data_IF_281025536799
#
_entry.id   IF_281025536799
#
_cell.length_a   1.000
_cell.length_b   1.000
_cell.length_c   1.000
_cell.angle_alpha   90.00
_cell.angle_beta   90.00
_cell.angle_gamma   90.00
#
_symmetry.space_group_name_H-M   'P 1'
#
loop_
_entity.id
_entity.type
_entity.pdbx_description
1 polymer ?
#
# COMPACT_ATOMS: atom_id res chain seq x y z
N UNK A 1 -7.80 -4.94 -28.93
CA UNK A 1 -6.41 -4.03 -28.94
C UNK A 1 -7.27 -2.92 -28.14
N UNK A 2 -6.59 -2.88 -27.03
CA UNK A 2 -7.23 -1.45 -25.51
C UNK A 2 -5.67 -1.18 -25.55
N UNK A 3 -5.09 0.03 -25.79
CA UNK A 3 -4.00 0.89 -25.61
C UNK A 3 -4.03 1.18 -24.23
N UNK A 4 -3.34 0.54 -23.13
CA UNK A 4 -2.77 1.24 -21.72
C UNK A 4 -3.07 2.47 -21.62
N UNK A 5 -4.03 3.67 -21.63
CA UNK A 5 -3.37 4.59 -21.18
C UNK A 5 -3.22 4.73 -20.01
N UNK A 6 -2.04 5.44 -19.60
CA UNK A 6 -1.51 4.87 -18.48
C UNK A 6 -1.72 6.64 -17.71
N UNK A 7 -2.87 7.69 -18.48
CA UNK A 7 -3.62 8.59 -17.24
C UNK A 7 -4.00 8.27 -17.02
N UNK A 8 -4.65 8.36 -15.82
CA UNK A 8 -5.69 8.56 -14.42
C UNK A 8 -7.13 9.10 -15.24
N UNK A 9 -7.96 8.14 -15.22
CA UNK A 9 -9.10 8.95 -15.86
C UNK A 9 -10.09 9.85 -15.51
N UNK A 10 -10.07 11.19 -16.33
CA UNK A 10 -10.29 12.34 -15.80
C UNK A 10 -11.37 12.83 -14.43
N UNK A 11 -12.71 11.58 -14.79
CA UNK A 11 -13.24 11.18 -13.34
C UNK A 11 -12.73 10.48 -12.43
N UNK A 12 -11.93 9.85 -12.75
CA UNK A 12 -10.85 9.41 -10.94
C UNK A 12 -9.89 10.73 -10.16
N UNK A 13 -9.67 11.80 -11.40
CA UNK A 13 -9.06 13.19 -10.70
C UNK A 13 -10.39 14.05 -10.52
N UNK A 14 -11.02 14.11 -10.34
CA UNK A 14 -12.41 14.79 -10.13
C UNK A 14 -13.05 14.47 -8.91
N UNK A 15 -12.94 12.81 -9.12
CA UNK A 15 -13.88 12.25 -7.47
C UNK A 15 -12.46 11.92 -6.63
N UNK A 16 -11.56 11.70 -6.61
CA UNK A 16 -10.44 11.73 -5.80
C UNK A 16 -10.48 13.80 -4.84
N UNK A 17 -10.90 14.38 -5.97
CA UNK A 17 -10.56 15.76 -5.31
C UNK A 17 -12.34 16.01 -4.28
N UNK A 18 -12.89 15.09 -4.92
CA UNK A 18 -14.52 15.61 -4.23
C UNK A 18 -14.45 14.69 -3.21
N UNK A 19 -13.62 13.77 -3.00
CA UNK A 19 -13.35 12.82 -1.49
C UNK A 19 -12.72 13.70 -0.74
N UNK A 20 -11.96 14.40 -1.12
CA UNK A 20 -10.50 15.29 -0.18
C UNK A 20 -11.61 16.46 0.10
N UNK A 21 -11.99 16.83 -0.26
CA UNK A 21 -13.19 18.13 0.01
C UNK A 21 -14.39 18.03 1.33
N UNK A 22 -15.39 16.46 0.68
CA UNK A 22 -15.98 16.19 2.05
C UNK A 22 -15.55 14.85 3.17
N UNK A 23 -14.06 15.05 2.95
CA UNK A 23 -13.20 14.57 4.17
C UNK A 23 -12.86 15.37 4.98
N UNK A 24 -12.25 16.88 4.18
CA UNK A 24 -12.30 18.36 5.08
C UNK A 24 -13.79 19.05 5.83
N UNK A 25 -14.51 18.90 4.96
CA UNK A 25 -15.96 19.01 5.67
C UNK A 25 -16.33 18.22 6.97
N UNK A 26 -16.06 17.02 6.61
CA UNK A 26 -16.52 16.28 7.62
C UNK A 26 -15.44 15.95 9.14
N UNK A 27 -13.89 16.35 8.89
CA UNK A 27 -12.76 16.56 9.84
C UNK A 27 -12.41 17.53 9.61
N UNK A 28 -12.84 18.93 10.02
CA UNK A 28 -12.14 20.60 10.04
C UNK A 28 -11.25 21.05 10.49
N UNK A 29 -10.81 20.36 11.97
CA UNK A 29 -9.75 20.04 12.97
C UNK A 29 -9.05 19.58 12.92
N UNK A 30 -9.15 18.20 12.08
CA UNK A 30 -8.28 16.92 12.20
C UNK A 30 -6.95 17.83 12.31
N UNK A 31 -5.97 17.19 12.83
CA UNK A 31 -4.75 16.67 12.96
C UNK A 31 -3.72 15.79 13.18
N UNK A 32 -3.62 15.00 12.23
CA UNK A 32 -3.76 13.10 12.59
C UNK A 32 -2.40 13.38 13.56
N UNK A 33 -2.16 12.48 14.41
CA UNK A 33 -0.97 11.59 14.98
C UNK A 33 0.19 10.95 14.19
N UNK A 34 1.47 11.11 14.75
CA UNK A 34 2.42 10.79 14.03
C UNK A 34 2.52 9.67 12.93
N UNK A 35 1.68 8.42 13.96
CA UNK A 35 1.42 7.53 12.57
C UNK A 35 0.17 7.10 12.68
N UNK A 36 -0.31 6.93 10.89
CA UNK A 36 -1.36 6.72 10.35
C UNK A 36 -1.54 5.44 9.91
N UNK A 37 -2.25 4.91 10.11
CA UNK A 37 -2.55 3.51 9.65
C UNK A 37 -3.66 3.38 8.29
N UNK A 38 -3.76 3.26 7.59
CA UNK A 38 -4.23 3.71 6.02
C UNK A 38 -4.76 2.65 5.34
N UNK A 39 -5.89 2.18 5.03
CA UNK A 39 -6.67 0.78 5.17
C UNK A 39 -7.45 1.05 3.43
N UNK A 40 -7.60 0.55 2.74
CA UNK A 40 -8.05 0.80 1.36
C UNK A 40 -8.98 -0.46 1.39
N UNK A 41 -10.75 -0.39 1.18
CA UNK A 41 -11.60 -0.69 1.63
C UNK A 41 -12.59 -1.49 0.64
N UNK A 42 -13.03 -2.11 -0.26
CA UNK A 42 -14.04 -2.66 -1.28
C UNK A 42 -14.32 -3.83 -0.75
N UNK A 43 -15.95 -3.41 -0.64
CA UNK A 43 -16.68 -4.73 -0.08
C UNK A 43 -16.24 -5.74 0.85
N UNK A 44 -15.62 -5.32 2.02
CA UNK A 44 -14.95 -5.83 2.85
C UNK A 44 -16.13 -5.63 4.44
N UNK A 45 -16.87 -5.87 4.05
CA UNK A 45 -17.89 -5.68 5.50
C UNK A 45 -18.16 -6.85 6.27
N UNK A 46 -17.71 -7.96 5.79
CA UNK A 46 -17.28 -9.88 7.59
C UNK A 46 -16.23 -9.57 7.92
N UNK A 47 -14.63 -8.50 7.09
CA UNK A 47 -13.27 -9.10 7.41
C UNK A 47 -12.54 -7.49 8.03
N UNK A 48 -13.52 -6.02 7.88
CA UNK A 48 -12.83 -4.79 8.31
C UNK A 48 -13.24 -4.79 9.53
N UNK A 49 -14.13 -4.85 10.45
CA UNK A 49 -14.59 -4.88 12.01
C UNK A 49 -13.21 -5.36 12.43
N UNK A 50 -12.84 -6.32 12.10
CA UNK A 50 -11.66 -7.54 13.03
C UNK A 50 -10.23 -6.59 13.07
N UNK A 51 -9.69 -6.32 11.31
CA UNK A 51 -8.68 -5.28 11.56
C UNK A 51 -8.39 -4.38 11.90
N UNK A 52 -9.93 -3.78 12.37
CA UNK A 52 -9.98 -2.02 13.44
C UNK A 52 -9.67 -2.65 14.50
N UNK A 53 -10.22 -3.41 15.25
CA UNK A 53 -9.97 -3.82 16.67
C UNK A 53 -8.25 -4.20 16.95
N UNK A 54 -8.04 -4.55 15.81
CA UNK A 54 -6.50 -5.32 16.15
C UNK A 54 -5.35 -4.45 15.88
N UNK A 55 -5.58 -3.39 15.20
CA UNK A 55 -4.61 -1.90 15.20
C UNK A 55 -4.40 -1.38 16.38
N UNK A 56 -3.25 -1.86 16.98
CA UNK A 56 -2.75 -1.32 18.59
C UNK A 56 -2.73 0.59 18.22
N UNK A 57 -3.43 1.25 19.38
CA UNK A 57 -3.73 2.15 19.44
C UNK A 57 -2.55 3.75 19.71
N UNK A 58 -1.36 2.72 19.97
CA UNK A 58 0.01 3.16 20.38
C UNK A 58 0.76 2.31 20.09
N UNK A 59 2.16 2.60 19.55
CA UNK A 59 3.50 1.69 19.43
C UNK A 59 4.53 2.79 19.87
N UNK A 60 5.51 2.36 20.82
CA UNK A 60 6.34 3.16 22.07
C UNK A 60 5.90 4.62 22.51
N UNK A 61 4.82 5.00 22.93
CA UNK A 61 4.38 5.76 23.38
C UNK A 61 3.81 6.75 22.72
N UNK A 62 3.81 6.33 21.14
CA UNK A 62 3.22 7.24 19.72
C UNK A 62 1.74 6.78 19.66
N UNK A 63 0.91 7.83 19.47
CA UNK A 63 -0.50 7.47 18.95
C UNK A 63 -0.71 6.62 17.70
N UNK A 64 -1.20 5.77 17.21
CA UNK A 64 -1.91 5.28 16.22
C UNK A 64 -3.26 5.72 16.06
N UNK A 65 -3.39 6.20 14.49
CA UNK A 65 -4.60 6.56 13.98
C UNK A 65 -4.82 5.92 12.85
N UNK A 66 -6.71 6.01 12.57
CA UNK A 66 -6.51 5.04 11.77
C UNK A 66 -7.57 5.48 10.41
N UNK A 67 -6.75 5.51 9.17
CA UNK A 67 -7.77 5.91 8.04
C UNK A 67 -8.50 5.06 7.35
N UNK A 68 -9.54 4.92 7.18
CA UNK A 68 -9.88 3.77 6.20
C UNK A 68 -10.64 4.99 4.94
N UNK A 69 -9.72 4.03 3.93
CA UNK A 69 -10.60 4.74 1.93
C UNK A 69 -11.44 3.78 1.76
N UNK A 70 -12.81 4.30 1.66
CA UNK A 70 -13.63 3.09 1.09
C UNK A 70 -14.06 3.54 -0.57
N UNK A 71 -13.11 2.13 -1.11
CA UNK A 71 -13.14 2.74 -2.79
C UNK A 71 -15.00 2.41 -3.16
N UNK A 72 -15.96 3.24 -2.70
CA UNK A 72 -17.26 2.84 -3.43
C UNK A 72 -17.96 1.19 -2.88
N UNK A 73 -17.70 0.93 -2.00
CA UNK A 73 -18.32 -0.49 -1.54
C UNK A 73 -19.83 -0.06 -1.65
N UNK A 74 -20.09 -1.37 -1.86
CA UNK A 74 -21.80 -1.59 -1.72
C UNK A 74 -22.54 -2.48 -0.77
N UNK A 75 -21.67 -2.86 -0.38
CA UNK A 75 -22.04 -3.62 1.35
C UNK A 75 -22.01 -2.89 2.56
N UNK A 76 -22.18 -3.37 3.30
CA UNK A 76 -21.99 -2.72 4.99
C UNK A 76 -20.54 -2.38 5.59
N UNK A 77 -19.37 -1.98 4.30
CA UNK A 77 -18.18 -1.40 4.55
C UNK A 77 -18.50 -0.51 5.56
N UNK A 78 -18.91 0.55 4.98
CA UNK A 78 -18.76 1.77 5.22
C UNK A 78 -19.53 1.86 6.86
N UNK A 79 -20.66 1.11 6.72
CA UNK A 79 -21.56 1.14 8.23
C UNK A 79 -20.85 0.80 9.34
N UNK A 80 -19.82 -0.45 9.03
CA UNK A 80 -19.00 -1.27 9.72
C UNK A 80 -17.62 -0.57 10.54
N UNK A 81 -17.47 0.61 9.43
CA UNK A 81 -15.88 1.41 9.75
C UNK A 81 -16.65 2.62 10.47
N UNK A 82 -18.05 3.36 10.58
CA UNK A 82 -18.20 3.78 11.20
C UNK A 82 -18.78 3.87 12.77
N UNK A 83 -19.53 2.21 12.96
CA UNK A 83 -19.33 2.12 14.10
C UNK A 83 -17.78 2.17 15.26
N UNK A 84 -16.71 2.15 14.57
CA UNK A 84 -15.15 1.93 15.23
C UNK A 84 -15.00 3.23 15.50
N UNK A 85 -15.03 3.77 16.90
CA UNK A 85 -14.94 5.25 17.61
C UNK A 85 -13.56 5.07 17.26
N UNK A 86 -12.69 6.58 16.89
CA UNK A 86 -11.72 7.32 16.45
C UNK A 86 -10.98 7.02 15.29
N UNK A 87 -11.80 6.41 14.30
CA UNK A 87 -11.65 6.09 12.79
C UNK A 87 -12.11 6.70 11.73
N UNK A 88 -10.85 6.76 11.08
CA UNK A 88 -11.64 8.31 10.21
C UNK A 88 -11.97 7.92 8.70
N UNK A 89 -12.83 8.06 7.75
CA UNK A 89 -13.65 7.50 7.23
C UNK A 89 -13.45 8.90 5.90
N UNK A 90 -12.67 8.25 4.80
CA UNK A 90 -12.90 8.86 3.47
C UNK A 90 -13.63 8.08 2.31
N UNK A 91 -14.86 8.20 1.98
CA UNK A 91 -15.25 7.28 0.53
C UNK A 91 -15.16 7.87 -1.47
N UNK A 92 -15.18 7.07 -1.82
CA UNK A 92 -15.16 7.51 -3.17
C UNK A 92 -16.38 7.25 -3.24
N UNK A 93 -16.72 7.72 -4.31
CA UNK A 93 -18.25 7.41 -4.79
C UNK A 93 -18.90 5.99 -5.48
N UNK A 94 -17.59 5.53 -6.15
CA UNK A 94 -17.95 4.44 -6.80
C UNK A 94 -16.08 3.37 -7.15
N UNK A 95 -16.16 2.28 -6.89
CA UNK A 95 -15.09 1.73 -7.34
C UNK A 95 -13.63 2.39 -8.30
N UNK A 96 -12.40 2.96 -7.58
CA UNK A 96 -11.61 3.72 -8.96
C UNK A 96 -10.32 2.66 -8.87
N UNK A 97 -10.14 1.61 -8.23
CA UNK A 97 -9.56 0.95 -7.84
C UNK A 97 -8.37 0.94 -6.52
N UNK A 98 -7.52 -0.11 -5.84
CA UNK A 98 -7.18 -0.13 -4.97
C UNK A 98 -5.77 1.37 -4.57
N UNK A 99 -5.43 1.13 -5.72
CA UNK A 99 -3.86 2.23 -6.46
C UNK A 99 -4.64 3.58 -6.36
N UNK A 100 -5.79 3.83 -6.22
CA UNK A 100 -6.54 5.58 -6.00
C UNK A 100 -7.03 5.32 -5.11
N UNK A 101 -7.30 4.60 -4.29
CA UNK A 101 -7.73 4.32 -3.03
C UNK A 101 -6.51 4.87 -1.85
N UNK A 102 -5.74 4.03 -2.24
CA UNK A 102 -4.20 4.33 -0.98
C UNK A 102 -3.56 5.42 -1.35
N UNK A 103 -3.56 6.22 -2.93
CA UNK A 103 -2.96 7.41 -3.00
C UNK A 103 -3.95 8.57 -2.80
N UNK A 104 -5.37 8.14 -2.23
CA UNK A 104 -6.15 9.13 -1.34
C UNK A 104 -5.99 9.31 -0.17
N UNK A 105 -5.30 8.41 0.80
CA UNK A 105 -5.41 8.09 1.66
C UNK A 105 -3.99 8.60 1.94
N UNK A 106 -2.72 8.41 1.27
CA UNK A 106 -1.43 8.88 1.30
C UNK A 106 -1.36 10.25 1.22
N UNK A 107 -2.47 11.05 0.33
CA UNK A 107 -2.76 12.16 0.72
C UNK A 107 -3.36 12.84 1.48
N UNK A 108 -4.45 12.62 2.10
CA UNK A 108 -5.06 13.17 3.40
C UNK A 108 -4.18 12.82 4.83
N UNK A 109 -3.50 11.55 4.63
CA UNK A 109 -2.38 11.39 5.70
C UNK A 109 -1.56 12.45 6.13
N UNK A 110 -1.20 12.78 4.84
CA UNK A 110 0.07 13.65 4.05
C UNK A 110 -0.46 15.50 4.58
N UNK A 111 -1.61 15.55 4.18
CA UNK A 111 -2.43 16.85 4.26
C UNK A 111 -3.01 17.28 5.47
N UNK A 112 -3.48 16.03 6.39
CA UNK A 112 -3.37 16.38 7.94
C UNK A 112 -2.28 16.33 8.95
N UNK A 113 -0.95 16.08 8.72
CA UNK A 113 0.08 16.25 9.25
C UNK A 113 1.16 14.96 9.83
N UNK A 114 0.61 13.49 9.67
CA UNK A 114 0.39 12.54 9.74
C UNK A 114 2.40 12.04 9.35
N UNK A 115 3.10 12.04 10.29
CA UNK A 115 4.73 12.19 9.86
C UNK A 115 4.95 10.20 9.13
N UNK A 116 4.34 9.35 9.33
CA UNK A 116 4.42 8.10 9.48
C UNK A 116 2.99 7.56 9.02
N UNK A 117 3.01 6.63 7.72
CA UNK A 117 1.96 6.02 7.50
C UNK A 117 2.43 4.31 7.37
N UNK A 118 1.35 3.59 7.71
CA UNK A 118 1.21 2.50 7.19
C UNK A 118 0.20 2.18 6.77
N UNK A 119 -0.05 0.83 5.79
CA UNK A 119 -0.88 0.57 5.12
C UNK A 119 -1.03 -1.17 5.46
N UNK A 120 -2.42 -1.36 5.49
CA UNK A 120 -2.39 -2.66 5.78
C UNK A 120 -3.63 -3.02 4.89
N UNK A 121 -3.91 -4.24 4.32
CA UNK A 121 -5.29 -4.78 3.60
C UNK A 121 -6.06 -4.73 4.58
N UNK A 122 -7.65 -4.62 3.88
CA UNK A 122 -9.04 -4.63 5.22
C UNK A 122 -9.46 -6.44 5.10
N UNK A 123 -9.04 -7.28 4.81
CA UNK A 123 -8.83 -8.48 4.41
C UNK A 123 -8.51 -9.60 5.66
N UNK A 124 -7.93 -9.25 6.31
CA UNK A 124 -7.26 -10.08 7.19
C UNK A 124 -5.99 -10.85 7.50
N UNK A 125 -5.50 -10.78 6.10
CA UNK A 125 -4.21 -11.38 5.69
C UNK A 125 -3.00 -11.03 6.05
N UNK A 126 -2.75 -9.77 6.37
CA UNK A 126 -1.95 -9.44 7.55
C UNK A 126 -2.22 -9.10 8.52
N UNK A 127 -1.73 -9.34 9.91
CA UNK A 127 -1.77 -9.55 11.12
C UNK A 127 -1.43 -7.73 11.55
N UNK A 128 -2.71 -6.71 12.27
CA UNK A 128 -2.46 -5.81 12.36
C UNK A 128 -1.60 -5.69 13.49
N UNK A 129 -1.40 -6.77 14.51
CA UNK A 129 -0.71 -6.33 16.07
C UNK A 129 0.69 -6.47 15.55
N UNK A 130 1.35 -7.18 14.70
CA UNK A 130 2.66 -6.99 13.76
C UNK A 130 2.97 -5.31 13.38
N UNK A 131 2.11 -4.59 13.27
CA UNK A 131 2.21 -2.72 13.42
C UNK A 131 3.72 -3.00 13.80
N UNK A 132 3.52 -2.93 14.88
CA UNK A 132 5.22 -1.61 15.77
C UNK A 132 6.39 -2.72 15.34
N UNK A 133 6.58 -3.89 15.19
CA UNK A 133 7.85 -4.04 14.31
C UNK A 133 7.93 -3.62 13.49
N UNK A 134 6.84 -3.40 11.89
CA UNK A 134 7.03 -2.81 10.64
C UNK A 134 7.47 -1.68 10.92
N UNK A 135 7.05 -0.39 11.79
CA UNK A 135 7.22 1.09 12.13
C UNK A 135 8.15 1.27 12.73
N UNK A 136 9.13 0.27 13.67
CA UNK A 136 10.37 0.27 14.63
C UNK A 136 11.41 0.61 13.89
N UNK A 137 11.72 0.51 12.34
CA UNK A 137 13.17 0.87 11.68
C UNK A 137 12.65 2.25 11.56
N UNK A 138 11.32 2.51 11.37
CA UNK A 138 11.41 4.37 10.82
C UNK A 138 11.46 5.06 12.48
N UNK A 139 10.73 4.33 13.54
CA UNK A 139 11.15 5.22 14.61
C UNK A 139 12.67 5.60 15.21
N UNK A 140 13.75 4.58 14.85
CA UNK A 140 15.04 4.03 15.05
C UNK A 140 15.55 5.23 14.15
N UNK A 141 14.75 5.73 12.85
CA UNK A 141 15.52 6.57 11.89
C UNK A 141 16.42 5.68 11.11
N UNK A 142 16.14 4.21 10.92
CA UNK A 142 17.46 3.13 10.31
C UNK A 142 16.71 3.04 9.03
N UNK A 143 15.56 3.53 8.48
CA UNK A 143 14.96 3.14 7.12
C UNK A 143 13.98 4.53 7.13
N UNK A 144 13.23 4.67 5.78
CA UNK A 144 12.40 5.41 5.23
C UNK A 144 11.44 4.88 4.85
N UNK A 145 11.24 3.56 4.67
CA UNK A 145 10.53 2.63 4.17
C UNK A 145 10.75 1.40 4.24
N UNK A 146 9.49 1.05 5.07
CA UNK A 146 9.60 -0.87 5.98
C UNK A 146 8.76 -1.53 5.17
N UNK A 147 9.40 -2.65 4.19
CA UNK A 147 8.54 -3.84 3.78
C UNK A 147 7.89 -4.97 4.92
N UNK A 148 6.57 -5.23 4.95
CA UNK A 148 6.35 -6.55 5.81
C UNK A 148 6.76 -7.56 4.90
N UNK A 149 7.78 -8.30 5.10
CA UNK A 149 7.65 -9.70 3.97
C UNK A 149 7.41 -10.74 4.77
N UNK A 150 6.39 -11.64 4.20
CA UNK A 150 5.95 -13.00 4.17
C UNK A 150 7.00 -13.94 4.24
N UNK A 151 8.83 -13.74 3.44
CA UNK A 151 9.23 -14.64 2.84
C UNK A 151 10.25 -14.30 4.60
N UNK A 152 10.76 -13.74 4.87
CA UNK A 152 11.18 -13.63 6.09
C UNK A 152 10.46 -13.74 7.37
N UNK A 153 9.32 -13.77 7.08
CA UNK A 153 8.21 -14.09 8.51
C UNK A 153 7.09 -15.82 7.74
N UNK A 154 6.16 -15.87 8.05
CA UNK A 154 5.35 -17.17 7.61
C UNK A 154 4.73 -16.58 6.82
N UNK A 155 4.11 -17.26 5.66
CA UNK A 155 3.09 -17.18 4.82
C UNK A 155 2.11 -18.28 4.83
N UNK A 156 0.73 -18.78 5.34
CA UNK A 156 0.29 -19.64 5.83
C UNK A 156 -0.93 -20.02 4.38
N UNK A 157 -0.11 -20.52 2.87
CA UNK A 157 -0.51 -20.74 1.92
C UNK A 157 0.56 -21.71 1.51
N UNK A 158 -0.32 -22.81 1.07
CA UNK A 158 -0.05 -23.45 0.28
C UNK A 158 0.21 -23.45 -1.28
N UNK A 159 -0.43 -22.75 -2.07
CA UNK A 159 0.37 -22.00 -3.01
C UNK A 159 1.62 -21.91 -3.41
N UNK A 160 2.32 -22.93 -4.08
CA UNK A 160 3.14 -22.56 -4.18
C UNK A 160 3.82 -22.15 -5.66
N UNK A 161 2.91 -21.85 -6.57
CA UNK A 161 2.91 -21.04 -7.44
C UNK A 161 3.06 -19.71 -7.16
N UNK A 162 2.16 -19.34 -6.06
CA UNK A 162 1.87 -17.98 -5.25
C UNK A 162 3.89 -17.63 -4.97
N UNK A 163 4.20 -18.38 -4.05
CA UNK A 163 5.75 -18.64 -3.69
C UNK A 163 6.47 -18.25 -4.53
N UNK A 164 6.59 -19.27 -5.70
CA UNK A 164 7.49 -19.05 -7.02
C UNK A 164 7.83 -17.56 -7.79
N UNK A 165 6.52 -16.97 -7.27
CA UNK A 165 6.03 -15.76 -7.94
C UNK A 165 6.55 -14.29 -7.21
N UNK A 166 6.65 -14.88 -6.22
CA UNK A 166 6.78 -13.44 -4.85
C UNK A 166 8.69 -13.65 -5.36
N UNK A 167 8.88 -14.37 -5.04
CA UNK A 167 10.56 -14.89 -5.48
C UNK A 167 10.84 -14.23 -6.32
N UNK A 168 10.94 -14.70 -7.71
CA UNK A 168 10.77 -14.50 -8.50
C UNK A 168 10.57 -12.65 -9.16
N UNK A 169 9.74 -11.95 -8.76
CA UNK A 169 9.55 -10.27 -9.00
C UNK A 169 10.59 -9.85 -7.67
N UNK A 170 10.71 -10.46 -6.65
CA UNK A 170 11.63 -9.84 -5.60
C UNK A 170 13.23 -9.97 -6.61
N UNK A 171 13.35 -11.40 -6.79
CA UNK A 171 14.82 -10.99 -7.90
C UNK A 171 14.81 -10.64 -8.72
N UNK A 172 14.01 -10.03 -9.74
CA UNK A 172 14.00 -9.08 -10.74
C UNK A 172 14.03 -7.89 -10.55
N UNK A 173 13.47 -7.37 -9.39
CA UNK A 173 13.53 -5.71 -8.21
C UNK A 173 15.03 -5.94 -7.92
N UNK A 174 15.38 -6.56 -7.06
CA UNK A 174 17.17 -7.01 -7.09
C UNK A 174 17.56 -6.82 -8.31
N UNK A 175 17.40 -7.94 -8.93
CA UNK A 175 18.22 -7.05 -10.13
C UNK A 175 17.91 -6.11 -11.11
N UNK A 176 17.33 -4.91 -11.21
CA UNK A 176 16.87 -4.21 -11.54
C UNK A 176 17.49 -2.76 -10.88
N UNK A 177 17.18 -3.20 -9.41
CA UNK A 177 17.70 -1.65 -8.86
C UNK A 177 18.70 -1.89 -7.51
N UNK A 178 19.82 -3.33 -7.52
CA UNK A 178 20.98 -3.44 -6.72
C UNK A 178 20.22 -3.80 -5.15
N UNK A 179 18.96 -3.52 -4.88
CA UNK A 179 18.51 -3.62 -3.26
C UNK A 179 18.31 -4.56 -3.03
N UNK A 180 18.29 -5.69 -2.15
CA UNK A 180 17.77 -6.96 -1.68
C UNK A 180 16.46 -6.46 -1.17
N UNK A 181 15.43 -7.44 -1.81
CA UNK A 181 14.27 -6.88 -0.90
C UNK A 181 13.28 -8.52 -1.40
N UNK A 182 13.11 -9.10 -0.53
CA UNK A 182 12.21 -10.57 -0.68
C UNK A 182 10.72 -10.88 -1.10
N UNK A 183 10.07 -9.25 -0.69
CA UNK A 183 8.49 -9.30 -1.06
C UNK A 183 7.98 -8.09 -1.63
N UNK A 184 8.25 -8.02 -2.89
CA UNK A 184 7.82 -6.49 -3.41
C UNK A 184 5.89 -6.77 -3.68
N UNK A 185 5.46 -7.87 -3.07
CA UNK A 185 3.79 -7.39 -3.28
C UNK A 185 3.36 -7.16 -2.16
N UNK A 186 3.86 -7.48 -1.11
CA UNK A 186 3.25 -6.93 0.37
C UNK A 186 2.26 -5.85 0.32
N UNK A 187 1.08 -5.98 1.22
CA UNK A 187 0.25 -4.70 1.49
C UNK A 187 0.61 -4.50 2.33
N UNK A 188 1.20 -4.87 3.51
CA UNK A 188 1.92 -4.54 4.84
C UNK A 188 3.07 -3.81 4.95
N UNK A 189 2.84 -2.47 4.79
CA UNK A 189 4.13 -1.57 5.13
C UNK A 189 4.35 -0.17 5.42
N UNK A 190 5.07 0.14 6.04
CA UNK A 190 5.35 1.34 7.30
C UNK A 190 6.22 2.42 6.11
N UNK A 191 5.73 3.68 6.21
CA UNK A 191 7.01 4.55 5.23
C UNK A 191 6.95 6.26 5.87
N UNK A 192 7.61 7.01 5.51
CA UNK A 192 7.63 8.09 5.87
C UNK A 192 6.77 8.99 4.99
N UNK A 193 5.58 9.92 5.34
CA UNK A 193 4.62 10.54 4.48
C UNK A 193 5.20 10.69 3.42
N UNK A 194 6.49 12.08 3.60
CA UNK A 194 7.45 12.68 2.59
C UNK A 194 7.53 11.26 0.79
N UNK A 195 7.55 10.21 1.52
CA UNK A 195 8.03 9.24 0.31
C UNK A 195 6.95 9.15 -0.82
N UNK A 196 5.73 9.69 -0.06
CA UNK A 196 4.25 9.58 -1.09
C UNK A 196 4.50 10.85 -2.40
N UNK A 197 4.83 11.65 -1.36
CA UNK A 197 5.05 13.36 -2.00
C UNK A 197 6.19 13.30 -3.25
N UNK A 198 7.25 12.66 -3.00
CA UNK A 198 8.24 12.23 -3.78
C UNK A 198 8.06 11.59 -5.26
N UNK A 199 7.41 10.74 -4.55
CA UNK A 199 7.66 9.07 -5.69
C UNK A 199 6.32 9.80 -6.77
N UNK A 200 6.08 9.58 -7.67
CA UNK A 200 4.93 9.50 -8.31
C UNK A 200 4.07 8.39 -8.72
N UNK A 201 2.98 7.97 -8.54
CA UNK A 201 1.93 6.94 -8.35
C UNK A 201 1.23 7.20 -9.33
N UNK A 202 0.98 6.10 -10.66
CA UNK A 202 0.19 5.84 -11.88
C UNK A 202 -1.01 4.98 -11.62
N UNK A 203 0.00 3.91 -11.29
CA UNK A 203 -0.68 2.71 -11.68
C UNK A 203 -2.07 2.62 -10.73
N UNK A 204 -3.07 2.33 -11.26
CA UNK A 204 -4.62 1.65 -10.45
C UNK A 204 -4.35 0.15 -9.82
N UNK A 205 -3.43 -0.56 -10.07
CA UNK A 205 -3.02 -2.07 -9.80
C UNK A 205 -1.95 -2.26 -9.60
N UNK A 206 -1.01 -3.41 -8.77
CA UNK A 206 0.53 -3.07 -8.89
C UNK A 206 1.20 -1.86 -8.58
N UNK A 207 0.33 -0.74 -7.49
CA UNK A 207 0.69 0.16 -7.36
C UNK A 207 2.11 0.25 -6.26
N UNK A 208 2.02 -1.04 -5.19
CA UNK A 208 2.88 -1.45 -4.63
C UNK A 208 4.77 -1.49 -5.02
N UNK A 209 4.66 -1.97 -6.25
CA UNK A 209 6.12 -2.23 -6.91
C UNK A 209 6.57 -0.50 -7.29
N UNK A 210 5.40 -0.05 -7.83
CA UNK A 210 5.64 1.40 -8.27
C UNK A 210 6.28 2.01 -7.43
N UNK A 211 5.79 2.35 -5.95
CA UNK A 211 6.15 3.34 -4.97
C UNK A 211 7.42 2.64 -4.31
N UNK A 212 7.72 1.40 -3.94
CA UNK A 212 8.93 1.01 -4.21
C UNK A 212 10.12 1.16 -4.49
N UNK A 213 10.27 0.98 -6.17
CA UNK A 213 11.00 1.34 -7.35
C UNK A 213 11.56 2.61 -7.04
N UNK A 214 10.37 3.68 -6.96
CA UNK A 214 10.24 4.95 -6.89
C UNK A 214 11.34 5.38 -5.87
N UNK A 215 10.82 4.59 -4.26
CA UNK A 215 11.83 4.88 -3.06
C UNK A 215 12.85 4.84 -3.60
N UNK A 216 13.32 3.88 -3.91
CA UNK A 216 14.53 3.08 -4.31
C UNK A 216 15.46 4.60 -4.83
N UNK A 217 14.80 4.51 -6.19
CA UNK A 217 15.33 5.29 -6.96
C UNK A 217 15.47 6.93 -6.42
N UNK A 218 14.99 7.09 -5.63
CA UNK A 218 14.55 8.49 -5.21
C UNK A 218 15.73 8.63 -3.53
N UNK A 219 16.66 7.55 -3.43
CA UNK A 219 17.81 7.70 -2.77
C UNK A 219 17.03 7.36 -0.92
N UNK A 220 15.91 6.84 -1.07
CA UNK A 220 15.37 6.49 -0.22
C UNK A 220 15.66 4.98 1.05
N UNK A 221 15.91 4.17 2.49
CA UNK A 221 16.49 3.47 2.91
C UNK A 221 15.20 2.87 2.96
N UNK A 222 15.32 1.40 2.22
CA UNK A 222 14.32 0.39 2.44
C UNK A 222 15.15 -0.74 3.68
N UNK A 223 14.19 -1.22 4.25
CA UNK A 223 14.25 -2.55 5.11
C UNK A 223 12.93 -3.33 4.87
N UNK A 224 12.90 -4.39 5.63
CA UNK A 224 12.05 -5.49 5.82
C UNK A 224 12.16 -6.24 7.07
N UNK A 225 11.00 -6.16 7.33
CA UNK A 225 10.69 -7.17 8.73
C UNK A 225 9.90 -8.25 8.67
N UNK A 226 9.81 -9.37 9.25
CA UNK A 226 9.46 -10.53 9.31
C UNK A 226 7.84 -10.66 9.39
N UNK A 227 6.76 -10.55 8.94
CA UNK A 227 5.49 -10.39 9.42
C UNK A 227 4.75 -11.75 8.88
N UNK A 228 3.44 -12.26 9.92
CA UNK A 228 2.77 -13.44 9.45
C UNK A 228 1.56 -12.83 7.98
N UNK A 229 1.49 -13.85 7.13
CA UNK A 229 0.49 -13.66 6.44
C UNK A 229 -0.50 -14.81 6.06
N UNK A 230 -1.84 -14.46 6.76
CA UNK A 230 -2.63 -15.20 7.32
C UNK A 230 -3.56 -16.13 6.11
N UNK A 231 -3.84 -16.96 5.91
CA UNK A 231 -5.43 -17.50 4.98
C UNK A 231 -6.17 -16.45 5.01
N UNK A 232 -6.64 -15.70 3.95
CA UNK A 232 -8.44 -14.65 4.06
C UNK A 232 -9.22 -15.41 4.75
N UNK A 233 -9.91 -14.41 6.00
CA UNK A 233 -10.94 -14.63 6.73
C UNK A 233 -11.88 -14.92 6.37
N UNK A 234 -12.55 -13.70 5.38
CA UNK A 234 -13.55 -13.45 4.50
C UNK A 234 -13.80 -13.62 3.05
N UNK A 235 -14.80 -14.18 2.16
CA UNK A 235 -14.82 -13.91 0.30
C UNK A 235 -13.75 -14.47 -0.46
N UNK A 236 -13.91 -14.27 -1.90
CA UNK A 236 -13.23 -15.17 -2.73
C UNK A 236 -11.88 -13.95 -3.14
N UNK A 237 -10.71 -14.62 -3.59
CA UNK A 237 -9.60 -13.61 -4.19
C UNK A 237 -9.93 -12.77 -5.40
N UNK A 238 -10.28 -11.91 -5.38
CA UNK A 238 -10.62 -10.97 -6.47
C UNK A 238 -9.59 -11.04 -7.69
N UNK A 239 -8.12 -11.43 -7.49
CA UNK A 239 -7.22 -11.57 -8.52
C UNK A 239 -7.67 -12.73 -9.78
N UNK A 240 -7.25 -12.56 -10.46
CA UNK A 240 -7.46 -13.03 -11.65
C UNK A 240 -6.74 -14.18 -11.96
N UNK A 241 -6.33 -14.54 -13.37
CA UNK A 241 -6.13 -15.61 -13.81
C UNK A 241 -4.51 -15.74 -13.26
N UNK A 242 -3.58 -16.43 -12.68
CA UNK A 242 -1.90 -15.91 -12.34
C UNK A 242 -1.35 -15.62 -13.29
N UNK A 243 -1.32 -16.35 -14.83
CA UNK A 243 -0.03 -16.02 -15.58
C UNK A 243 -0.63 -14.65 -15.93
N UNK A 244 -1.59 -14.17 -16.28
CA UNK A 244 -2.13 -12.71 -17.22
C UNK A 244 -1.76 -11.72 -15.84
N UNK A 245 -2.06 -12.06 -14.80
CA UNK A 245 -1.08 -11.23 -13.79
C UNK A 245 -0.09 -10.82 -13.23
N UNK A 246 1.04 -12.26 -13.45
CA UNK A 246 2.28 -12.56 -13.58
C UNK A 246 3.01 -11.20 -14.53
N UNK A 247 2.33 -11.39 -15.88
CA UNK A 247 2.17 -10.35 -17.12
C UNK A 247 2.15 -8.99 -16.59
N UNK A 248 1.52 -8.21 -16.45
CA UNK A 248 0.86 -7.37 -15.83
C UNK A 248 1.59 -6.28 -14.98
N UNK A 249 2.44 -7.14 -13.75
CA UNK A 249 2.86 -7.06 -12.71
C UNK A 249 4.76 -6.36 -13.13
N UNK A 250 4.88 -7.77 -14.31
CA UNK A 250 6.27 -7.66 -14.39
C UNK A 250 5.91 -6.45 -15.64
N UNK A 251 5.28 -5.97 -16.41
CA UNK A 251 5.19 -5.00 -17.08
C UNK A 251 4.92 -3.89 -16.13
N UNK A 252 4.60 -3.73 -15.35
CA UNK A 252 4.76 -2.38 -14.15
C UNK A 252 6.26 -2.44 -13.64
N UNK A 253 6.64 -3.85 -12.89
CA UNK A 253 7.98 -3.14 -12.77
C UNK A 253 9.09 -2.79 -13.58
N UNK A 254 9.35 -3.32 -14.70
CA UNK A 254 10.21 -2.42 -16.55
C UNK A 254 9.64 -1.34 -16.51
N UNK A 255 8.38 -0.87 -16.66
CA UNK A 255 7.90 0.40 -16.96
C UNK A 255 8.49 0.92 -15.89
N UNK A 256 8.27 0.60 -14.20
CA UNK A 256 8.66 2.10 -13.50
C UNK A 256 10.15 1.66 -13.58
N UNK A 257 10.87 0.67 -13.71
CA UNK A 257 12.12 1.28 -13.59
C UNK A 257 12.77 1.85 -14.72
N UNK A 258 12.39 1.61 -15.89
CA UNK A 258 12.55 2.82 -17.31
C UNK A 258 12.54 4.05 -16.71
N UNK A 259 11.27 4.03 -16.38
CA UNK A 259 10.72 5.37 -16.18
C UNK A 259 11.75 6.28 -14.97
N UNK A 260 12.00 5.69 -13.69
CA UNK A 260 12.78 6.32 -12.83
C UNK A 260 14.70 6.35 -12.98
N UNK A 261 15.02 5.17 -13.43
CA UNK A 261 16.25 5.28 -13.95
C UNK A 261 16.12 6.46 -15.10
N UNK A 262 15.40 6.57 -16.05
CA UNK A 262 15.97 8.16 -16.86
C UNK A 262 15.75 9.25 -15.98
N UNK A 263 15.16 9.41 -14.82
CA UNK A 263 14.65 10.45 -14.10
C UNK A 263 16.30 10.64 -13.13
N UNK A 264 16.61 9.61 -12.81
CA UNK A 264 18.00 9.86 -12.19
C UNK A 264 19.11 9.57 -12.94
N UNK A 265 19.31 9.86 -14.28
CA UNK A 265 20.00 10.13 -15.26
C UNK A 265 21.13 8.93 -14.81
N UNK A 266 20.93 7.86 -14.21
CA UNK A 266 21.38 6.35 -14.59
C UNK A 266 21.56 5.65 -15.70
N UNK A 267 22.82 5.62 -16.49
CA UNK A 267 22.74 4.50 -17.57
C UNK A 267 22.22 3.36 -17.26
N UNK A 268 20.82 3.13 -18.33
CA UNK A 268 20.28 1.55 -17.96
C UNK A 268 21.52 0.46 -18.20
N UNK A 269 21.63 -0.44 -16.77
CA UNK A 269 22.91 -0.92 -16.65
C UNK A 269 22.56 -2.50 -17.67
N UNK A 270 23.61 -2.21 -18.70
CA UNK A 270 23.40 -3.91 -19.72
C UNK A 270 23.86 -4.93 -18.87
N UNK A 271 22.80 -5.37 -18.23
CA UNK A 271 22.72 -7.10 -18.19
C UNK A 271 24.15 -7.14 -18.89
N UNK A 272 25.26 -7.41 -18.16
CA UNK A 272 26.25 -8.47 -18.70
C UNK A 272 25.51 -9.94 -18.05
N UNK A 273 25.67 -11.05 -18.79
CA UNK A 273 25.18 -12.35 -19.38
C UNK A 273 26.32 -12.97 -18.16
#
# INVERSE_FOLDING_TARGET
MAGSNTRMHPYVAEERAAAVRRFGERYPQLSFAPIVAVIAAYNEEESIGEVLRAIPVEVDGIRVETLVINDGSSDGTERVVLQHPGVYLASLARNCGHGVALRLGYQLAREYGATYIVTLDADMQWDPVELPGVVEPLLKDEADFVLGSRVLGVAETDDAFRHAGVTFFARLVRLLTGVPVTDTSTGFRALRTEVTAKVPQTQVQYQTSELLIGAIYAGYRIAERPVTMHKRFAGESKKGHNLLYGFRYARVILGTWRRESRRAGMPLRRVQG
#
